data_IF_511365453619
#
_entry.id   IF_511365453619
#
_cell.length_a   1.000
_cell.length_b   1.000
_cell.length_c   1.000
_cell.angle_alpha   90.00
_cell.angle_beta   90.00
_cell.angle_gamma   90.00
#
_symmetry.space_group_name_H-M   'P 1'
#
loop_
_entity.id
_entity.type
_entity.pdbx_description
1 polymer ?
#
# COMPACT_ATOMS: atom_id res chain seq x y z
N UNK A 1 -9.32 -7.34 8.57
CA UNK A 1 -8.30 -6.58 7.63
C UNK A 1 -8.92 -5.76 6.94
N UNK A 2 -8.75 -4.28 7.11
CA UNK A 2 -9.37 -3.58 6.23
C UNK A 2 -9.24 -3.48 4.94
N UNK A 3 -10.49 -4.01 4.11
CA UNK A 3 -10.20 -3.87 2.69
C UNK A 3 -9.99 -2.38 2.51
N UNK A 4 -8.63 -2.18 1.27
CA UNK A 4 -8.64 -0.70 1.40
C UNK A 4 -9.27 -0.29 -0.07
N UNK A 5 -9.99 -1.26 -0.39
CA UNK A 5 -11.22 -0.93 -1.92
C UNK A 5 -12.05 -1.98 -1.24
N UNK A 6 -13.49 -1.87 -2.03
CA UNK A 6 -14.18 -3.07 -2.04
C UNK A 6 -13.91 -3.52 -3.25
N UNK A 7 -13.81 -5.24 -3.35
CA UNK A 7 -13.22 -5.86 -4.07
C UNK A 7 -14.30 -6.04 -5.20
N UNK A 8 -15.92 -6.08 -4.89
CA UNK A 8 -16.99 -6.91 -5.30
C UNK A 8 -17.56 -5.45 -6.16
N UNK A 9 -17.53 -4.04 -6.09
CA UNK A 9 -17.67 -2.85 -6.76
C UNK A 9 -17.50 -2.77 -8.46
N UNK A 10 -18.69 -2.90 -8.68
CA UNK A 10 -18.56 -2.75 -10.31
C UNK A 10 -17.56 -1.89 -11.22
N UNK A 11 -16.86 -2.59 -12.04
CA UNK A 11 -15.96 -1.84 -12.74
C UNK A 11 -16.72 -0.50 -13.60
N UNK A 12 -16.42 0.70 -13.36
CA UNK A 12 -16.79 1.75 -14.12
C UNK A 12 -15.94 1.87 -15.19
N UNK A 13 -16.23 2.39 -16.42
CA UNK A 13 -15.35 3.17 -17.11
C UNK A 13 -15.34 4.24 -16.99
N UNK A 14 -13.80 4.59 -17.06
CA UNK A 14 -13.08 5.72 -16.71
C UNK A 14 -12.61 6.18 -17.91
N UNK A 15 -12.89 7.52 -18.21
CA UNK A 15 -12.52 8.24 -19.25
C UNK A 15 -10.90 9.19 -18.70
N UNK A 16 -9.71 8.49 -19.11
CA UNK A 16 -8.51 9.00 -19.05
C UNK A 16 -7.33 8.84 -20.11
N UNK A 17 -6.31 10.25 -19.93
CA UNK A 17 -5.57 10.19 -21.07
C UNK A 17 -4.09 9.76 -20.47
N UNK A 18 -3.64 8.86 -21.89
CA UNK A 18 -2.33 7.99 -21.25
C UNK A 18 -1.89 8.57 -22.80
N UNK A 19 -0.19 8.39 -22.84
CA UNK A 19 0.35 8.69 -23.56
C UNK A 19 0.57 7.63 -24.96
N UNK A 20 0.27 8.22 -25.97
CA UNK A 20 -0.45 7.63 -27.23
C UNK A 20 0.60 6.25 -28.03
N UNK A 21 2.14 6.48 -27.77
CA UNK A 21 2.64 5.73 -28.19
C UNK A 21 3.10 4.61 -26.97
N UNK A 22 2.64 5.11 -25.47
CA UNK A 22 2.76 3.51 -24.60
C UNK A 22 1.61 3.11 -24.81
N UNK A 23 0.32 3.58 -24.88
CA UNK A 23 -1.03 2.76 -25.56
C UNK A 23 -0.88 2.12 -26.72
N UNK A 24 -0.45 1.96 -27.49
CA UNK A 24 -0.21 1.33 -28.70
C UNK A 24 1.34 0.53 -28.12
N UNK A 25 2.28 0.60 -28.14
CA UNK A 25 3.16 -0.81 -27.87
C UNK A 25 2.46 -1.41 -26.61
N UNK A 26 2.06 -1.14 -25.90
CA UNK A 26 0.81 -1.91 -24.83
C UNK A 26 -0.01 -3.06 -25.36
N UNK A 27 -0.43 -2.05 -26.63
CA UNK A 27 -1.52 -3.15 -27.73
C UNK A 27 -0.81 -4.15 -28.25
N UNK A 28 0.02 -3.48 -28.70
CA UNK A 28 1.24 -4.31 -29.79
C UNK A 28 1.69 -5.69 -29.25
N UNK A 29 2.00 -5.57 -27.26
CA UNK A 29 2.70 -6.58 -26.65
C UNK A 29 1.36 -7.32 -25.97
N UNK A 30 -0.34 -6.86 -26.23
CA UNK A 30 -1.43 -7.76 -26.04
C UNK A 30 -1.49 -7.47 -24.08
N UNK A 31 -0.58 -6.39 -23.79
CA UNK A 31 -1.10 -5.81 -23.00
C UNK A 31 -2.41 -5.76 -21.98
N UNK A 32 -3.37 -6.53 -21.28
CA UNK A 32 -4.52 -5.98 -20.94
C UNK A 32 -4.57 -4.57 -19.79
N UNK A 33 -4.88 -3.58 -20.51
CA UNK A 33 -4.36 -2.19 -20.01
C UNK A 33 -5.45 -2.35 -18.50
N UNK A 34 -6.82 -2.63 -18.64
CA UNK A 34 -7.20 -2.59 -17.55
C UNK A 34 -7.12 -3.06 -15.91
N UNK A 35 -6.67 -4.89 -16.40
CA UNK A 35 -5.99 -5.43 -15.23
C UNK A 35 -4.76 -4.94 -14.71
N UNK A 36 -3.85 -4.19 -15.80
CA UNK A 36 -2.91 -3.54 -15.03
C UNK A 36 -2.96 -2.34 -14.53
N UNK A 37 -3.71 -1.62 -14.93
CA UNK A 37 -4.49 0.09 -14.21
C UNK A 37 -4.87 -0.88 -12.83
N UNK A 38 -5.89 -0.99 -12.87
CA UNK A 38 -6.26 -2.16 -11.55
C UNK A 38 -5.13 -2.63 -10.57
N UNK A 39 -4.43 -3.17 -11.30
CA UNK A 39 -3.02 -3.35 -10.36
C UNK A 39 -2.10 -2.42 -9.91
N UNK A 40 -1.52 -1.40 -10.52
CA UNK A 40 -1.16 -0.58 -10.08
C UNK A 40 -1.66 0.37 -9.08
N UNK A 41 -3.11 0.56 -9.48
CA UNK A 41 -3.69 1.75 -8.75
C UNK A 41 -4.11 1.03 -7.08
N UNK A 42 -4.44 -0.14 -6.87
CA UNK A 42 -4.18 -0.96 -5.78
C UNK A 42 -2.59 -0.98 -4.91
N UNK A 43 -1.33 -0.98 -5.93
CA UNK A 43 -0.29 -0.93 -5.15
C UNK A 43 -0.26 0.63 -4.64
N UNK A 44 -0.61 1.20 -5.57
CA UNK A 44 -0.60 2.89 -5.06
C UNK A 44 -1.82 3.21 -3.85
N UNK A 45 -2.72 2.46 -3.87
CA UNK A 45 -3.25 2.95 -2.64
C UNK A 45 -3.03 2.02 -1.36
N UNK A 46 -2.41 0.92 -1.12
CA UNK A 46 -1.90 0.50 -0.70
C UNK A 46 -0.40 0.99 0.13
N UNK A 47 0.10 1.72 -0.69
CA UNK A 47 1.58 3.05 -0.75
C UNK A 47 0.84 3.76 0.07
N UNK A 48 0.42 4.64 -0.38
CA UNK A 48 -0.36 5.66 0.30
C UNK A 48 -1.16 5.55 1.62
N UNK A 49 -1.82 4.39 2.13
CA UNK A 49 -2.44 4.27 3.30
C UNK A 49 -1.35 3.91 3.99
N UNK A 50 -0.07 2.92 3.52
CA UNK A 50 0.79 2.58 4.75
C UNK A 50 1.54 3.54 5.00
N UNK A 51 1.44 4.86 4.25
CA UNK A 51 2.53 5.94 4.65
C UNK A 51 1.32 7.05 5.29
N UNK A 52 0.50 6.73 5.16
CA UNK A 52 -0.87 7.56 5.93
C UNK A 52 -0.84 6.72 7.71
N UNK A 53 -0.72 5.92 7.48
CA UNK A 53 -1.20 4.68 8.79
C UNK A 53 0.36 5.13 9.60
N UNK A 54 1.54 5.14 8.79
CA UNK A 54 3.08 5.64 9.23
C UNK A 54 2.71 6.98 10.12
N UNK A 55 1.95 7.85 9.12
CA UNK A 55 2.46 9.38 9.75
C UNK A 55 1.46 8.95 10.96
N UNK A 56 0.31 8.46 10.98
CA UNK A 56 -1.09 8.92 12.14
C UNK A 56 -0.10 7.78 13.48
N UNK A 57 -0.17 6.77 13.24
CA UNK A 57 0.10 6.11 14.61
C UNK A 57 2.08 6.62 15.05
N UNK A 58 2.77 7.59 14.21
CA UNK A 58 4.57 7.91 14.90
C UNK A 58 4.23 8.26 15.98
N UNK A 59 3.21 9.10 16.36
CA UNK A 59 2.99 9.67 18.08
C UNK A 59 3.01 8.36 18.97
N UNK A 60 2.36 7.23 18.56
CA UNK A 60 1.86 5.70 19.49
C UNK A 60 3.38 5.11 19.40
N UNK A 61 4.09 5.12 18.06
CA UNK A 61 4.84 4.27 17.79
C UNK A 61 5.85 5.04 18.82
N UNK A 62 6.38 5.80 18.89
CA UNK A 62 7.00 6.81 19.51
C UNK A 62 7.01 6.78 20.83
N UNK A 63 5.98 7.01 21.36
CA UNK A 63 5.60 6.85 22.68
C UNK A 63 5.97 5.32 23.39
N UNK A 64 5.51 4.50 22.26
CA UNK A 64 6.13 3.17 22.86
C UNK A 64 7.43 2.60 23.23
N UNK A 65 8.01 3.21 21.80
CA UNK A 65 9.91 2.98 21.93
C UNK A 65 10.06 3.30 22.93
N UNK A 66 9.64 5.12 22.80
CA UNK A 66 10.14 5.81 24.00
C UNK A 66 9.70 4.77 25.71
N UNK A 67 8.63 4.16 25.93
CA UNK A 67 8.28 3.28 26.78
C UNK A 67 9.13 1.93 26.85
N UNK A 68 10.03 1.40 25.85
CA UNK A 68 10.57 0.21 26.00
C UNK A 68 11.82 0.71 25.81
N UNK A 69 12.69 2.30 25.74
CA UNK A 69 13.68 2.31 25.65
C UNK A 69 13.86 2.83 27.67
N UNK A 70 12.99 2.74 27.94
CA UNK A 70 12.82 3.38 29.43
C UNK A 70 12.60 2.35 30.05
N UNK A 71 11.96 1.26 29.97
CA UNK A 71 11.40 -0.03 30.76
C UNK A 71 11.93 -1.33 30.60
N UNK A 72 13.19 -1.06 29.19
CA UNK A 72 13.49 -2.51 28.76
C UNK A 72 11.89 -3.34 27.33
N UNK A 73 12.69 -4.05 26.69
CA UNK A 73 11.98 -4.53 25.75
C UNK A 73 11.43 -6.15 26.86
N UNK A 74 9.75 -6.14 26.80
CA UNK A 74 9.52 -7.46 27.47
C UNK A 74 9.85 -8.61 26.46
N UNK A 75 10.71 -9.70 26.97
CA UNK A 75 11.28 -10.33 26.25
C UNK A 75 12.60 -10.70 26.11
N UNK A 76 13.97 -9.58 26.76
CA UNK A 76 14.94 -9.84 26.83
C UNK A 76 15.27 -10.74 27.74
N UNK A 77 14.88 -10.73 28.25
CA UNK A 77 14.70 -12.47 29.65
C UNK A 77 14.95 -13.46 29.14
N UNK A 78 14.39 -14.03 28.01
CA UNK A 78 14.33 -15.35 27.20
C UNK A 78 14.40 -14.92 25.98
N UNK A 79 15.53 -14.29 25.77
CA UNK A 79 16.72 -14.60 24.67
C UNK A 79 17.79 -15.92 25.24
N UNK A 80 17.69 -16.78 25.32
CA UNK A 80 18.76 -17.71 25.85
C UNK A 80 19.81 -17.93 24.51
N UNK A 81 21.05 -17.84 25.09
CA UNK A 81 22.37 -17.53 23.98
C UNK A 81 22.86 -18.71 23.67
#
# INVERSE_FOLDING_TARGET
MDTLFDADAPKKPTNLSVNSDLLSKSRALDINLSATLEQALQAKLAQASAENWRKDNRKAIKAYNDFVEENGCFGTEYQEF
#
